data_IF_551542698827
#
_entry.id   IF_551542698827
#
_cell.length_a   1.000
_cell.length_b   1.000
_cell.length_c   1.000
_cell.angle_alpha   90.00
_cell.angle_beta   90.00
_cell.angle_gamma   90.00
#
_symmetry.space_group_name_H-M   'P 1'
#
loop_
_entity.id
_entity.type
_entity.pdbx_description
1 polymer ?
#
# COMPACT_ATOMS: atom_id res chain seq x y z
N UNK A 1 14.78 14.22 -11.03
CA UNK A 1 14.16 13.66 -9.61
C UNK A 1 12.36 14.61 -9.59
N UNK A 2 11.12 13.23 -9.04
CA UNK A 2 10.22 14.04 -9.21
C UNK A 2 9.41 14.56 -8.16
N UNK A 3 8.58 14.98 -7.94
CA UNK A 3 7.79 15.47 -7.10
C UNK A 3 7.07 14.82 -6.33
N UNK A 4 6.84 14.48 -5.02
CA UNK A 4 5.95 13.18 -4.51
C UNK A 4 4.87 13.14 -5.12
N UNK A 5 4.10 11.68 -5.35
CA UNK A 5 2.56 11.65 -5.94
C UNK A 5 2.07 11.39 -4.87
N UNK A 6 2.39 10.19 -3.89
CA UNK A 6 1.45 10.54 -2.48
C UNK A 6 2.29 11.72 -1.43
N UNK A 7 1.56 12.17 -0.97
CA UNK A 7 2.49 13.59 -0.38
C UNK A 7 1.77 13.74 0.98
N UNK A 8 0.25 13.95 1.17
CA UNK A 8 -0.15 13.92 2.59
C UNK A 8 -0.87 12.99 3.02
N UNK A 9 -0.43 12.42 4.64
CA UNK A 9 -0.95 11.25 5.52
C UNK A 9 -1.83 12.35 6.54
N UNK A 10 -3.51 12.16 7.03
CA UNK A 10 -3.83 12.22 7.86
C UNK A 10 -4.31 11.18 8.58
N UNK A 11 -3.71 11.34 9.81
CA UNK A 11 -4.75 9.93 11.16
C UNK A 11 -5.80 10.70 11.49
N UNK A 12 -6.54 9.66 11.93
CA UNK A 12 -8.01 10.33 12.77
C UNK A 12 -7.83 9.08 13.69
N UNK A 13 -8.19 9.41 14.87
CA UNK A 13 -8.35 8.82 16.20
C UNK A 13 -9.65 8.80 16.40
N UNK A 14 -10.66 7.68 16.62
CA UNK A 14 -11.99 7.43 17.23
C UNK A 14 -12.10 6.65 18.39
N UNK A 15 -11.99 6.86 19.35
CA UNK A 15 -11.46 6.05 20.56
C UNK A 15 -10.24 5.34 20.54
N UNK A 16 -10.27 4.33 20.28
CA UNK A 16 -8.79 3.63 20.34
C UNK A 16 -8.22 3.21 18.93
N UNK A 17 -9.51 3.44 18.18
CA UNK A 17 -9.22 3.12 16.71
C UNK A 17 -8.97 4.23 15.95
N UNK A 18 -7.46 4.01 15.17
CA UNK A 18 -7.06 4.93 14.23
C UNK A 18 -7.00 4.70 12.68
N UNK A 19 -7.69 5.45 12.24
CA UNK A 19 -7.66 5.64 10.72
C UNK A 19 -6.99 6.70 10.10
N UNK A 20 -6.72 6.29 8.89
CA UNK A 20 -5.63 7.59 7.78
C UNK A 20 -6.50 7.32 6.55
N UNK A 21 -6.10 8.40 6.02
CA UNK A 21 -6.30 8.86 4.78
C UNK A 21 -4.92 9.82 4.27
N UNK A 22 -4.61 9.05 2.93
CA UNK A 22 -3.25 9.09 1.92
C UNK A 22 -3.69 9.56 1.12
N UNK A 23 -3.43 10.85 0.32
CA UNK A 23 -3.59 11.47 -0.65
C UNK A 23 -2.70 11.60 -1.70
N UNK A 24 -2.86 11.37 -2.95
CA UNK A 24 -1.77 11.09 -4.04
C UNK A 24 -2.48 12.17 -5.37
N UNK A 25 -1.55 12.82 -5.63
CA UNK A 25 -2.00 13.69 -6.92
C UNK A 25 -1.95 12.77 -8.26
N UNK A 26 -0.82 11.72 -8.55
CA UNK A 26 -1.26 11.40 -9.38
C UNK A 26 -1.00 9.87 -9.33
N UNK A 27 -1.95 8.91 -10.12
CA UNK A 27 -1.65 7.46 -9.99
C UNK A 27 -1.04 6.65 -11.38
N UNK A 28 0.06 6.34 -11.91
CA UNK A 28 -0.30 5.40 -12.31
C UNK A 28 -0.83 3.82 -12.13
N UNK A 29 -1.86 3.54 -12.61
CA UNK A 29 -2.44 2.65 -11.83
C UNK A 29 -2.03 1.47 -12.02
N UNK A 30 -1.33 0.66 -13.42
CA UNK A 30 -1.22 -0.90 -13.23
C UNK A 30 0.15 -0.99 -12.82
N UNK A 31 1.17 0.01 -12.40
CA UNK A 31 2.28 -0.16 -11.74
C UNK A 31 2.52 0.72 -10.58
N UNK A 32 1.97 1.95 -10.44
CA UNK A 32 1.90 2.80 -9.12
C UNK A 32 1.21 2.48 -7.87
N UNK A 33 0.05 2.38 -8.51
CA UNK A 33 -0.66 2.39 -7.59
C UNK A 33 -0.62 0.97 -6.33
N UNK A 34 -0.24 -0.08 -7.47
CA UNK A 34 -0.29 -1.54 -6.74
C UNK A 34 0.83 -1.44 -5.48
N UNK A 35 1.94 -0.79 -5.69
CA UNK A 35 2.85 -0.68 -4.63
C UNK A 35 2.31 0.50 -3.72
N UNK A 36 1.68 1.99 -3.86
CA UNK A 36 1.45 2.91 -3.14
C UNK A 36 0.20 2.83 -2.42
N UNK A 37 -0.70 1.56 -2.53
CA UNK A 37 -2.23 1.62 -1.99
C UNK A 37 -1.35 0.42 -0.89
N UNK A 38 -0.58 -0.61 -0.83
CA UNK A 38 0.10 -1.61 0.20
C UNK A 38 0.59 -0.17 1.22
N UNK A 39 1.46 0.37 0.91
CA UNK A 39 2.04 1.17 1.43
C UNK A 39 1.29 1.78 2.47
N UNK A 40 -0.07 2.48 2.34
CA UNK A 40 -0.94 2.95 2.78
C UNK A 40 -1.10 2.25 3.80
N UNK A 41 -1.87 0.90 3.43
CA UNK A 41 -2.78 -0.25 4.65
C UNK A 41 -0.95 0.03 5.59
N UNK A 42 -0.09 -0.67 5.55
CA UNK A 42 1.20 -0.96 5.73
C UNK A 42 0.95 0.20 6.87
N UNK A 43 1.57 1.68 6.58
CA UNK A 43 1.72 2.57 7.07
C UNK A 43 0.95 2.52 8.67
N UNK A 44 -0.70 2.63 7.87
CA UNK A 44 -1.80 2.14 8.62
C UNK A 44 -1.39 1.51 10.07
N UNK A 45 -1.59 0.14 9.74
CA UNK A 45 -1.21 -1.23 10.45
C UNK A 45 -0.04 -0.76 11.30
N UNK A 46 1.39 0.05 11.17
CA UNK A 46 2.53 0.62 11.73
C UNK A 46 2.55 1.17 12.64
N UNK A 47 1.78 2.01 12.51
CA UNK A 47 1.21 2.99 13.56
C UNK A 47 0.72 2.72 14.38
N UNK A 48 -0.47 2.31 14.04
CA UNK A 48 -1.49 1.71 14.95
C UNK A 48 -0.67 0.56 16.30
N UNK A 49 0.27 -0.30 15.41
CA UNK A 49 1.04 -0.76 16.46
C UNK A 49 1.39 0.08 17.44
N UNK A 50 2.72 0.97 16.93
CA UNK A 50 3.54 1.56 17.90
C UNK A 50 3.14 2.64 18.77
N UNK A 51 1.31 2.72 18.41
CA UNK A 51 0.97 3.89 19.19
C UNK A 51 -0.15 3.18 20.27
N UNK A 52 0.05 1.56 20.01
CA UNK A 52 -1.28 0.71 21.03
C UNK A 52 -2.09 1.43 20.74
N UNK A 53 -2.41 1.46 19.38
CA UNK A 53 -3.66 1.83 18.78
C UNK A 53 -4.65 0.72 18.04
N UNK A 54 -5.72 0.76 17.66
CA UNK A 54 -6.37 -0.42 16.98
C UNK A 54 -6.54 0.28 15.28
N UNK A 55 -5.91 -0.97 14.44
CA UNK A 55 -6.16 -0.41 12.71
C UNK A 55 -7.25 -0.21 12.35
N UNK A 56 -8.14 0.90 12.28
CA UNK A 56 -9.29 1.13 11.56
C UNK A 56 -9.15 0.99 9.57
N UNK A 57 -9.96 1.66 9.07
CA UNK A 57 -9.53 1.98 7.58
C UNK A 57 -8.68 2.83 6.82
N UNK A 58 -7.56 2.13 6.25
CA UNK A 58 -7.11 3.25 5.81
C UNK A 58 -7.69 3.71 4.41
N UNK A 59 -7.72 4.95 4.02
CA UNK A 59 -8.13 5.26 2.50
C UNK A 59 -7.30 6.02 1.96
N UNK A 60 -7.25 5.49 0.71
CA UNK A 60 -6.52 6.02 -0.49
C UNK A 60 -7.10 6.91 -1.51
N UNK A 61 -6.68 8.41 -1.53
CA UNK A 61 -7.80 9.56 -2.21
C UNK A 61 -6.34 9.53 -3.54
N UNK A 62 -7.14 9.08 -4.67
CA UNK A 62 -6.22 9.85 -5.70
C UNK A 62 -7.04 10.99 -6.30
N UNK A 63 -6.41 11.46 -6.78
CA UNK A 63 -6.11 12.89 -7.45
C UNK A 63 -6.73 12.52 -9.34
N UNK A 64 -5.42 12.29 -9.69
CA UNK A 64 -5.52 11.90 -11.14
C UNK A 64 -4.91 10.51 -10.93
N UNK A 65 -6.09 9.38 -11.65
CA UNK A 65 -5.99 8.29 -12.27
C UNK A 65 -5.44 7.95 -13.47
N UNK A 66 -4.70 7.29 -13.75
CA UNK A 66 -4.24 7.14 -15.21
C UNK A 66 -4.01 5.71 -15.75
N UNK A 67 -4.13 5.16 -17.18
CA UNK A 67 -3.22 4.48 -17.39
C UNK A 67 -2.58 4.68 -18.33
N UNK A 68 -0.95 4.28 -18.77
CA UNK A 68 -0.31 4.71 -19.83
C UNK A 68 -1.21 4.18 -21.03
N UNK A 69 -0.86 4.25 -22.37
CA UNK A 69 -1.57 3.81 -23.52
C UNK A 69 -0.72 2.74 -24.27
N UNK A 70 0.69 2.42 -23.85
CA UNK A 70 1.26 1.30 -23.06
C UNK A 70 1.41 0.19 -23.05
N UNK A 71 0.13 0.77 -21.73
CA UNK A 71 0.18 -0.67 -20.60
C UNK A 71 -1.64 -0.81 -20.95
N UNK A 72 -2.37 -0.23 -21.83
CA UNK A 72 -3.65 -0.29 -22.17
C UNK A 72 -4.27 -1.34 -22.33
N UNK A 73 -3.60 -2.14 -22.99
CA UNK A 73 -3.44 -3.53 -23.55
C UNK A 73 -3.41 -4.57 -22.85
N UNK A 74 -2.19 -4.55 -21.88
CA UNK A 74 -2.08 -5.57 -20.98
C UNK A 74 -3.31 -5.70 -20.15
N UNK A 75 -3.92 -4.03 -19.69
CA UNK A 75 -4.49 -3.81 -18.64
C UNK A 75 -5.90 -4.32 -18.49
N UNK A 76 -6.42 -4.29 -19.90
CA UNK A 76 -8.07 -4.55 -20.51
C UNK A 76 -7.78 -5.91 -21.08
N UNK A 77 -6.71 -6.38 -21.81
CA UNK A 77 -6.95 -8.24 -22.03
C UNK A 77 -6.44 -9.13 -21.79
N UNK A 78 -5.03 -8.60 -20.51
CA UNK A 78 -4.76 -9.74 -19.34
C UNK A 78 -5.30 -9.72 -17.91
N UNK A 79 -5.02 -8.09 -17.60
CA UNK A 79 -5.03 -8.20 -15.63
C UNK A 79 -6.80 -8.24 -16.17
N UNK A 80 -7.68 -7.26 -16.25
CA UNK A 80 -9.01 -6.87 -16.04
C UNK A 80 -9.71 -8.58 -16.04
N UNK A 81 -8.46 -9.69 -17.29
CA UNK A 81 -9.56 -11.05 -17.29
C UNK A 81 -9.26 -12.10 -16.44
N UNK A 82 -8.23 -12.01 -15.13
CA UNK A 82 -8.17 -12.51 -14.07
C UNK A 82 -9.04 -12.07 -13.25
N UNK A 83 -9.78 -13.60 -12.21
CA UNK A 83 -9.98 -13.52 -11.21
C UNK A 83 -9.40 -13.32 -10.21
N UNK A 84 -9.21 -12.37 -9.33
CA UNK A 84 -9.14 -11.99 -8.03
C UNK A 84 -9.03 -13.34 -6.98
N UNK A 85 -7.64 -13.66 -6.07
CA UNK A 85 -7.63 -14.54 -4.80
C UNK A 85 -8.13 -14.22 -3.68
N UNK A 86 -8.64 -15.00 -2.92
CA UNK A 86 -8.59 -14.38 -1.61
C UNK A 86 -7.27 -13.28 -1.06
N UNK A 87 -7.69 -12.33 -0.42
CA UNK A 87 -6.65 -11.51 -0.21
C UNK A 87 -5.59 -11.80 0.90
N UNK A 88 -4.57 -11.55 1.34
CA UNK A 88 -3.50 -12.11 1.94
C UNK A 88 -3.09 -11.24 3.39
N UNK A 89 -2.62 -11.65 4.32
CA UNK A 89 -2.51 -12.12 5.46
C UNK A 89 -1.04 -10.92 5.90
N UNK A 90 -1.16 -9.89 6.45
CA UNK A 90 0.22 -9.17 6.88
C UNK A 90 0.25 -9.08 8.30
N UNK A 91 1.18 -10.01 8.62
CA UNK A 91 1.73 -9.86 10.10
C UNK A 91 3.07 -8.83 10.61
N UNK A 92 3.17 -8.61 11.95
CA UNK A 92 4.41 -7.43 11.64
C UNK A 92 4.62 -7.70 12.91
N UNK A 93 6.36 -8.00 12.71
CA UNK A 93 6.99 -8.70 14.50
C UNK A 93 5.99 -7.69 15.43
N UNK A 94 5.65 -8.23 16.72
CA UNK A 94 4.86 -7.70 17.67
C UNK A 94 5.95 -6.92 18.81
N UNK A 95 7.16 -7.52 18.87
CA UNK A 95 8.31 -6.48 19.37
C UNK A 95 8.98 -4.93 18.56
N UNK A 96 7.95 -4.53 17.54
CA UNK A 96 7.80 -3.14 17.16
C UNK A 96 7.23 -2.22 17.99
N UNK A 97 7.54 -1.69 19.09
CA UNK A 97 7.06 -1.12 19.83
C UNK A 97 7.04 0.43 19.14
N UNK A 98 8.01 1.55 18.87
CA UNK A 98 8.19 2.61 18.62
C UNK A 98 8.57 3.04 17.71
N UNK A 99 9.00 4.13 17.30
CA UNK A 99 9.04 4.56 15.97
C UNK A 99 10.75 4.42 15.80
N UNK A 100 11.71 4.32 16.95
CA UNK A 100 13.19 4.44 17.43
C UNK A 100 13.21 2.47 17.09
N UNK A 101 12.54 1.50 17.16
CA UNK A 101 12.71 0.17 17.00
C UNK A 101 12.89 0.23 15.11
N UNK A 102 11.49 0.98 14.26
CA UNK A 102 11.76 1.07 13.02
C UNK A 102 12.67 1.61 12.31
N UNK A 103 12.91 2.36 13.11
CA UNK A 103 14.60 3.67 12.34
C UNK A 103 15.88 2.37 12.92
N UNK A 104 16.20 1.69 13.43
CA UNK A 104 17.35 1.43 14.16
C UNK A 104 17.86 -0.26 13.95
N UNK A 105 16.39 -0.89 14.32
CA UNK A 105 16.75 -2.97 14.10
C UNK A 105 16.07 -3.78 13.46
N UNK A 106 14.45 -2.81 13.17
CA UNK A 106 13.84 -3.45 12.18
C UNK A 106 14.25 -3.84 10.62
N UNK A 107 14.19 -5.23 10.26
CA UNK A 107 14.38 -5.56 8.79
C UNK A 107 13.22 -6.17 8.15
N UNK A 108 13.19 -6.65 6.86
CA UNK A 108 12.38 -6.98 6.33
C UNK A 108 11.75 -8.47 6.82
N UNK A 109 12.74 -9.45 7.88
CA UNK A 109 12.06 -10.37 8.07
C UNK A 109 10.96 -9.93 9.36
N UNK A 110 10.85 -8.73 9.57
CA UNK A 110 10.22 -8.40 11.02
C UNK A 110 9.09 -8.81 10.21
N UNK A 111 8.70 -8.60 9.07
CA UNK A 111 7.01 -8.60 8.14
C UNK A 111 6.70 -9.89 7.43
N UNK A 112 6.02 -10.42 7.88
CA UNK A 112 5.84 -11.96 6.96
C UNK A 112 4.21 -11.70 6.26
N UNK A 113 4.00 -11.93 5.16
CA UNK A 113 2.97 -12.11 4.30
C UNK A 113 2.33 -13.73 3.90
N UNK A 114 1.05 -14.41 4.68
CA UNK A 114 0.30 -15.31 4.47
C UNK A 114 -0.58 -14.87 3.67
N UNK A 115 -0.90 -16.66 3.54
CA UNK A 115 -2.21 -16.30 1.85
C UNK A 115 -1.58 -15.90 0.73
N UNK A 116 -0.87 -15.26 0.67
CA UNK A 116 -0.59 -14.74 -0.63
C UNK A 116 -0.37 -15.85 -1.78
N UNK A 117 -1.57 -15.66 -2.56
CA UNK A 117 -1.74 -15.98 -3.68
C UNK A 117 -1.66 -15.04 -4.99
N UNK A 118 -1.11 -15.48 -6.21
CA UNK A 118 -0.80 -14.49 -7.51
C UNK A 118 -0.84 -15.01 -8.84
N UNK A 119 -1.70 -14.69 -9.68
CA UNK A 119 -1.28 -14.57 -10.68
C UNK A 119 -0.44 -14.66 -11.54
N UNK A 120 0.72 -15.36 -12.58
CA UNK A 120 1.76 -15.07 -13.07
C UNK A 120 1.92 -13.56 -13.69
N UNK A 121 3.13 -13.09 -13.62
CA UNK A 121 3.45 -11.61 -13.14
C UNK A 121 3.14 -10.46 -14.56
N UNK A 122 2.83 -9.77 -14.73
CA UNK A 122 2.46 -9.04 -15.93
C UNK A 122 3.69 -7.43 -16.08
N UNK A 123 4.60 -7.62 -16.95
CA UNK A 123 5.39 -7.03 -17.44
C UNK A 123 5.27 -5.89 -17.66
N UNK A 124 4.33 -4.65 -17.08
CA UNK A 124 3.67 -3.36 -17.55
C UNK A 124 5.17 -2.46 -18.41
N UNK A 125 5.06 -2.03 -19.18
CA UNK A 125 6.58 -0.82 -19.62
C UNK A 125 6.20 -0.04 -18.55
N UNK A 126 7.42 0.72 -18.47
CA UNK A 126 7.76 1.71 -17.78
C UNK A 126 8.09 2.98 -18.42
N UNK A 127 6.78 4.15 -18.25
CA UNK A 127 7.04 5.87 -18.99
C UNK A 127 7.78 6.14 -17.67
N UNK A 128 9.17 6.75 -18.84
CA UNK A 128 9.74 8.22 -18.28
C UNK A 128 9.37 9.14 -18.20
#
# INVERSE_FOLDING_TARGET
>A
CLRPCMHTHTFSLLGETLYLTSSQRSCDVPLGQNFNQIQVFTLLKIIAQITGKQPGQAYHKIVNAHIYEDQLELMRDVQLKREPFPSPQLTINPDIKTLKDLETWVTMDDFDVSGYQFHEPIAYPFSV
#
